data_IF_900727313195
#
_entry.id   IF_900727313195
#
_cell.length_a   1.000
_cell.length_b   1.000
_cell.length_c   1.000
_cell.angle_alpha   90.00
_cell.angle_beta   90.00
_cell.angle_gamma   90.00
#
_symmetry.space_group_name_H-M   'P 1'
#
loop_
_entity.id
_entity.type
_entity.pdbx_description
1 polymer ?
#
# COMPACT_ATOMS: atom_id res chain seq x y z
N UNK A 1 -1.71 0.77 -11.71
CA UNK A 1 -2.79 0.77 -10.41
C UNK A 1 -2.81 2.02 -10.02
N UNK A 2 -4.19 2.15 -9.32
CA UNK A 2 -5.03 3.20 -9.37
C UNK A 2 -5.99 3.30 -7.34
N UNK A 3 -5.89 4.27 -6.77
CA UNK A 3 -6.60 4.53 -5.69
C UNK A 3 -7.22 6.24 -5.98
N UNK A 4 -7.99 6.14 -5.08
CA UNK A 4 -9.20 7.13 -5.46
C UNK A 4 -8.92 7.98 -4.29
N UNK A 5 -8.79 9.47 -3.82
CA UNK A 5 -8.32 10.28 -2.93
C UNK A 5 -9.51 11.25 -2.75
N UNK A 6 -10.30 11.47 -1.49
CA UNK A 6 -10.80 12.93 -1.74
C UNK A 6 -10.65 13.51 -1.30
N UNK A 7 -10.48 15.13 -1.81
CA UNK A 7 -10.12 16.10 -1.64
C UNK A 7 -11.08 17.04 -1.44
N UNK A 8 -11.41 17.79 -0.31
CA UNK A 8 -13.16 18.42 0.18
C UNK A 8 -13.77 17.94 -0.68
N UNK A 9 -14.37 18.26 -1.65
CA UNK A 9 -16.05 17.70 -2.12
C UNK A 9 -15.42 16.51 -3.48
N UNK A 10 -14.51 17.01 -3.92
CA UNK A 10 -13.74 16.10 -5.25
C UNK A 10 -13.45 14.62 -4.87
N UNK A 11 -13.49 14.17 -5.60
CA UNK A 11 -12.59 12.85 -5.42
C UNK A 11 -11.35 12.79 -6.60
N UNK A 12 -10.44 12.66 -6.13
CA UNK A 12 -8.99 12.76 -7.67
C UNK A 12 -8.72 11.24 -7.36
N UNK A 13 -8.73 10.57 -8.81
CA UNK A 13 -7.76 9.18 -8.86
C UNK A 13 -6.57 9.33 -9.48
N UNK A 14 -5.72 8.95 -8.53
CA UNK A 14 -4.29 8.60 -9.00
C UNK A 14 -4.33 7.18 -9.49
N UNK A 15 -3.10 7.40 -10.32
CA UNK A 15 -1.94 5.96 -11.19
C UNK A 15 -1.28 5.95 -11.32
N UNK A 16 -0.65 4.64 -11.26
CA UNK A 16 0.68 4.73 -11.02
C UNK A 16 0.85 3.47 -11.88
N UNK A 17 1.91 3.66 -13.25
CA UNK A 17 2.34 2.53 -13.88
C UNK A 17 3.45 1.89 -14.28
N UNK A 18 4.68 2.69 -13.61
CA UNK A 18 5.60 2.11 -13.23
C UNK A 18 5.84 2.24 -11.72
N UNK A 19 6.17 0.14 -11.84
CA UNK A 19 6.67 0.35 -10.20
C UNK A 19 8.07 -0.01 -9.85
N UNK A 20 8.89 0.93 -9.45
CA UNK A 20 10.45 0.76 -9.07
C UNK A 20 10.62 -0.77 -8.29
N UNK A 21 11.64 -1.64 -8.77
CA UNK A 21 12.45 -2.24 -7.80
C UNK A 21 12.72 -1.44 -6.31
N UNK A 22 13.01 -0.79 -6.11
CA UNK A 22 12.75 -0.05 -4.48
C UNK A 22 11.65 -0.10 -4.44
N UNK A 23 10.69 -0.06 -4.69
CA UNK A 23 9.12 0.48 -4.38
C UNK A 23 9.05 -1.50 -3.62
N UNK A 24 9.56 -2.85 -4.44
CA UNK A 24 9.51 -4.17 -4.41
C UNK A 24 9.77 -4.29 -3.18
N UNK A 25 11.31 -3.93 -2.81
CA UNK A 25 12.10 -3.85 -1.54
C UNK A 25 10.99 -3.28 -0.26
N UNK A 26 10.71 -2.28 -0.94
CA UNK A 26 9.75 -1.40 0.63
C UNK A 26 8.47 -2.16 0.77
N UNK A 27 7.75 -3.06 -0.41
CA UNK A 27 6.54 -3.72 -0.50
C UNK A 27 7.00 -5.11 0.22
N UNK A 28 7.85 -5.92 0.68
CA UNK A 28 8.39 -6.82 1.42
C UNK A 28 8.23 -6.59 2.96
N UNK A 29 9.50 -5.31 2.99
CA UNK A 29 9.21 -4.29 4.13
C UNK A 29 7.89 -4.35 4.84
N UNK A 30 6.89 -3.79 3.87
CA UNK A 30 5.58 -3.50 4.54
C UNK A 30 5.08 -5.05 4.91
N UNK A 31 5.16 -5.69 3.98
CA UNK A 31 4.23 -7.52 3.95
C UNK A 31 4.83 -8.09 5.78
N UNK A 32 5.47 -7.93 6.37
CA UNK A 32 6.10 -7.96 7.57
C UNK A 32 5.52 -7.18 8.66
N UNK A 33 5.13 -6.42 8.43
CA UNK A 33 4.23 -5.15 9.71
C UNK A 33 3.08 -5.77 9.51
N UNK A 34 1.92 -6.66 8.65
CA UNK A 34 1.05 -7.52 8.72
C UNK A 34 1.32 -8.54 9.18
N UNK A 35 2.40 -9.10 9.72
CA UNK A 35 2.83 -10.65 10.09
C UNK A 35 2.01 -10.59 11.33
N UNK A 36 1.18 -11.83 11.79
CA UNK A 36 1.29 -12.33 13.07
C UNK A 36 2.40 -12.53 14.00
N UNK A 37 2.64 -12.04 14.93
CA UNK A 37 3.58 -12.52 16.04
C UNK A 37 3.38 -13.54 16.51
N UNK A 38 4.16 -14.70 16.83
CA UNK A 38 3.92 -15.80 18.00
C UNK A 38 2.68 -16.02 18.71
N UNK A 39 2.46 -15.02 19.05
CA UNK A 39 0.75 -14.97 19.92
C UNK A 39 -0.38 -14.75 19.20
N UNK A 40 -0.30 -14.18 17.73
CA UNK A 40 -1.67 -14.33 17.06
C UNK A 40 -1.88 -13.01 17.49
N UNK A 41 -1.14 -12.30 17.56
CA UNK A 41 -2.08 -10.64 17.76
C UNK A 41 -1.01 -9.63 17.08
N UNK A 42 -1.88 -9.41 15.52
CA UNK A 42 -1.56 -8.06 14.73
C UNK A 42 -1.06 -6.95 15.75
N UNK A 43 -0.12 -6.31 15.63
CA UNK A 43 0.65 -5.56 16.99
C UNK A 43 0.27 -4.18 15.56
N UNK A 44 -0.54 -4.25 14.94
CA UNK A 44 -0.65 -2.37 14.48
C UNK A 44 -0.97 -1.74 14.90
N UNK A 45 0.48 -0.86 15.49
CA UNK A 45 -0.01 0.41 16.06
C UNK A 45 0.52 1.61 15.20
N UNK A 46 0.14 2.93 15.98
CA UNK A 46 -0.13 4.30 15.58
C UNK A 46 1.36 4.35 13.98
N UNK A 47 2.67 3.98 14.80
CA UNK A 47 3.86 4.14 14.13
C UNK A 47 4.11 2.98 12.58
N UNK A 48 3.25 1.76 12.51
CA UNK A 48 2.96 1.00 11.79
C UNK A 48 2.07 1.60 10.75
N UNK A 49 1.11 2.32 11.02
CA UNK A 49 -0.05 2.56 10.36
C UNK A 49 0.74 4.11 9.49
N UNK A 50 1.71 4.82 10.34
CA UNK A 50 2.37 5.64 9.28
C UNK A 50 3.27 6.04 8.41
N UNK A 51 3.72 4.39 8.47
CA UNK A 51 4.98 3.65 7.91
C UNK A 51 4.19 2.87 6.47
N UNK A 52 2.70 2.74 6.63
CA UNK A 52 1.96 1.92 5.44
C UNK A 52 1.40 3.44 4.64
N UNK A 53 1.09 4.06 5.56
CA UNK A 53 0.75 5.91 4.48
C UNK A 53 1.57 6.34 3.84
N UNK A 54 3.05 6.28 4.63
CA UNK A 54 4.56 6.78 3.84
C UNK A 54 4.67 5.68 2.48
N UNK A 55 4.69 4.57 2.66
CA UNK A 55 4.89 3.70 1.19
C UNK A 55 3.67 3.90 0.49
N UNK A 56 2.38 4.21 0.66
CA UNK A 56 1.45 4.37 -0.60
C UNK A 56 1.78 5.73 -1.21
N UNK A 57 1.94 6.56 -0.48
CA UNK A 57 1.99 8.01 -0.50
C UNK A 57 4.01 8.19 -1.79
N UNK A 58 4.84 7.44 -1.50
CA UNK A 58 6.02 7.40 -2.07
C UNK A 58 5.72 6.28 -3.11
N UNK A 59 4.95 5.25 -3.21
CA UNK A 59 4.00 4.30 -4.23
C UNK A 59 4.13 5.04 -5.55
N UNK A 60 2.96 5.60 -5.32
CA UNK A 60 1.90 6.65 -6.05
C UNK A 60 3.28 8.19 -6.28
N UNK A 61 4.98 8.03 -6.40
CA UNK A 61 5.41 9.05 -6.80
C UNK A 61 5.35 10.26 -5.78
N UNK A 62 4.82 10.44 -4.73
CA UNK A 62 4.37 12.00 -4.22
C UNK A 62 3.19 12.46 -4.53
N UNK A 63 2.37 11.85 -5.42
CA UNK A 63 1.40 12.45 -6.30
C UNK A 63 0.28 13.58 -5.09
N UNK A 64 0.27 12.94 -4.06
CA UNK A 64 -0.41 13.46 -2.66
C UNK A 64 0.71 13.42 -1.19
N UNK A 65 0.28 13.89 -0.49
CA UNK A 65 1.13 13.91 0.83
C UNK A 65 0.13 13.03 2.17
N UNK A 66 0.72 12.49 3.00
CA UNK A 66 0.90 11.56 3.97
C UNK A 66 -0.36 11.96 4.44
N UNK A 67 -1.06 13.35 5.11
CA UNK A 67 -2.55 14.25 5.19
C UNK A 67 -2.89 14.19 4.17
N UNK A 68 -2.90 14.22 3.03
CA UNK A 68 -4.02 13.85 1.86
C UNK A 68 -4.68 12.65 1.69
N UNK A 69 -3.94 11.56 1.97
CA UNK A 69 -4.55 10.25 2.15
C UNK A 69 -4.96 9.81 3.39
N UNK A 70 -4.65 10.48 4.38
CA UNK A 70 -5.33 10.36 5.80
C UNK A 70 -6.33 11.05 5.58
N UNK A 71 -6.72 11.94 5.03
CA UNK A 71 -8.06 12.67 5.36
C UNK A 71 -9.12 12.36 3.77
N UNK A 72 -8.50 11.73 2.82
CA UNK A 72 -8.78 11.47 1.89
C UNK A 72 -9.47 10.17 1.19
N UNK A 73 -9.17 9.23 2.12
CA UNK A 73 -9.67 7.56 2.56
C UNK A 73 -10.74 7.27 4.15
N UNK A 74 -11.46 6.35 3.56
CA UNK A 74 -12.19 6.52 4.40
C UNK A 74 -11.61 5.61 5.55
N UNK A 75 -11.82 5.63 7.01
CA UNK A 75 -10.93 5.11 8.14
C UNK A 75 -11.52 3.30 7.94
N UNK A 76 -12.51 3.38 7.28
CA UNK A 76 -12.87 1.34 7.30
C UNK A 76 -11.77 0.87 6.16
N UNK A 77 -12.06 1.55 4.96
CA UNK A 77 -11.14 1.18 3.96
C UNK A 77 -9.59 1.39 3.86
N UNK A 78 -8.93 2.06 4.95
CA UNK A 78 -7.30 2.85 5.04
C UNK A 78 -6.57 1.52 4.65
N UNK A 79 -6.55 0.49 5.80
CA UNK A 79 -5.49 -0.46 6.00
C UNK A 79 -5.79 -1.60 4.61
N UNK A 80 -7.45 -1.63 3.55
CA UNK A 80 -7.57 -2.53 2.72
C UNK A 80 -7.31 -2.14 1.64
N UNK A 81 -6.81 -0.46 1.58
CA UNK A 81 -6.85 -0.16 0.37
C UNK A 81 -5.27 -0.73 0.54
N UNK A 82 -4.13 -0.21 1.41
CA UNK A 82 -2.68 0.01 1.30
C UNK A 82 -2.75 -1.53 1.26
N UNK A 83 -3.06 -3.10 1.82
CA UNK A 83 -2.69 -4.11 1.57
C UNK A 83 -3.20 -4.85 0.15
N UNK A 84 -4.09 -3.92 -0.74
CA UNK A 84 -4.32 -4.16 -2.20
C UNK A 84 -3.41 -3.62 -2.87
N UNK A 85 -2.61 -2.58 -2.65
CA UNK A 85 -2.16 -1.67 -3.04
C UNK A 85 -0.40 -2.72 -2.82
N UNK A 86 -0.49 -3.53 -1.57
CA UNK A 86 1.20 -4.26 -1.06
C UNK A 86 0.37 -5.23 -2.23
N UNK A 87 -0.66 -5.92 -2.49
CA UNK A 87 -0.49 -7.36 -3.24
C UNK A 87 -0.68 -7.21 -4.79
N UNK A 88 -0.74 -5.87 -5.35
CA UNK A 88 -0.67 -5.54 -6.53
C UNK A 88 1.00 -5.72 -6.85
N UNK A 89 1.59 -4.62 -5.99
CA UNK A 89 3.20 -4.81 -6.33
C UNK A 89 3.71 -6.32 -6.08
N UNK A 90 3.50 -7.35 -5.55
CA UNK A 90 3.83 -8.16 -4.78
C UNK A 90 2.84 -9.43 -6.22
N UNK A 91 2.07 -9.06 -6.44
CA UNK A 91 1.95 -10.62 -7.37
C UNK A 91 2.17 -9.63 -9.03
N UNK A 92 2.34 -8.48 -9.49
CA UNK A 92 2.91 -7.67 -10.46
C UNK A 92 4.75 -8.25 -10.93
N UNK A 93 5.30 -8.11 -9.78
CA UNK A 93 6.80 -8.55 -9.15
C UNK A 93 6.45 -10.55 -9.53
N UNK A 94 5.87 -11.73 -8.90
CA UNK A 94 5.71 -12.88 -9.05
C UNK A 94 5.41 -13.41 -10.74
N UNK A 95 4.55 -12.16 -11.62
CA UNK A 95 4.06 -12.37 -12.48
C UNK A 95 5.44 -12.53 -13.40
N UNK A 96 6.15 -11.33 -13.53
CA UNK A 96 7.15 -10.80 -14.26
C UNK A 96 8.56 -11.88 -14.20
N UNK A 97 8.62 -12.20 -13.10
CA UNK A 97 9.45 -13.18 -12.67
C UNK A 97 9.00 -15.01 -13.07
N UNK A 98 8.16 -14.84 -13.85
CA UNK A 98 7.64 -16.09 -14.36
C UNK A 98 6.79 -17.29 -13.24
N UNK A 99 7.04 -16.87 -12.10
CA UNK A 99 6.23 -17.50 -10.78
C UNK A 99 5.29 -17.61 -10.83
N UNK A 100 4.21 -18.06 -11.78
CA UNK A 100 2.90 -18.17 -12.02
C UNK A 100 2.78 -19.70 -10.51
N UNK A 101 2.19 -18.74 -9.93
CA UNK A 101 1.40 -20.17 -8.76
C UNK A 101 0.68 -21.39 -9.32
N UNK A 102 1.57 -22.44 -9.12
CA UNK A 102 1.00 -23.37 -9.42
C UNK A 102 -0.06 -24.04 -8.78
N UNK A 103 -1.69 -23.44 -8.70
CA UNK A 103 -2.52 -23.83 -8.76
C UNK A 103 -2.76 -24.65 -7.30
#
# INVERSE_FOLDING_TARGET
>A
MKIEIRKGDEVKTYVQDFISGRMFRRTIEIQKLFQVNEQGKNVIDETHIDALVAYVVELFGKQFTVDEFYDGVEARSLISTIMSCVQEVAGQVTQAAGVTDPN
#
